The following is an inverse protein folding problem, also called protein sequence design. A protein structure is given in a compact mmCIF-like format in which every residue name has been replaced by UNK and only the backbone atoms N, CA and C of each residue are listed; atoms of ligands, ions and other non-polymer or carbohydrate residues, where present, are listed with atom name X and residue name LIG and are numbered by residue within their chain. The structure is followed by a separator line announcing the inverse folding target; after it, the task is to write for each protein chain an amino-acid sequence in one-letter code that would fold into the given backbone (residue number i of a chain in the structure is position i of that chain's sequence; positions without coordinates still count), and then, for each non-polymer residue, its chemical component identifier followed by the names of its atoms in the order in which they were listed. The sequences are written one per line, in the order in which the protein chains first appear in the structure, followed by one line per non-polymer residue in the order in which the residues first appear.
data_IF_936816476440
#
_entry.id   IF_936816476440
#
_cell.length_a   1.000
_cell.length_b   1.000
_cell.length_c   1.000
_cell.angle_alpha   90.00
_cell.angle_beta   90.00
_cell.angle_gamma   90.00
#
_symmetry.space_group_name_H-M   'P 1'
#
loop_
_entity.id
_entity.type
_entity.pdbx_description
1 polymer ?
#
# COMPACT_ATOMS: atom_id res chain seq x y z
N UNK A 1 2.58 -23.39 -21.20
CA UNK A 1 1.21 -22.48 -20.25
C UNK A 1 0.70 -22.13 -21.08
N UNK A 2 -0.64 -22.47 -20.45
CA UNK A 2 -2.30 -22.20 -21.39
C UNK A 2 -2.32 -20.51 -21.05
N UNK A 3 -3.18 -20.19 -22.15
CA UNK A 3 -3.60 -18.50 -21.58
C UNK A 3 -4.56 -18.29 -20.70
N UNK A 4 -5.22 -19.68 -20.20
CA UNK A 4 -6.16 -19.34 -18.76
C UNK A 4 -5.10 -19.40 -17.77
N UNK A 5 -4.19 -19.76 -17.98
CA UNK A 5 -2.68 -19.79 -16.40
C UNK A 5 -2.19 -18.76 -16.49
N UNK A 6 -1.71 -18.39 -17.98
CA UNK A 6 -1.30 -16.61 -17.62
C UNK A 6 -1.80 -15.89 -17.22
N UNK A 7 -3.43 -15.29 -17.54
CA UNK A 7 -4.35 -14.35 -16.90
C UNK A 7 -4.85 -15.30 -15.35
N UNK A 8 -4.35 -16.26 -14.69
CA UNK A 8 -4.14 -16.50 -13.65
C UNK A 8 -3.02 -16.19 -12.76
N UNK A 9 -1.96 -16.31 -13.26
CA UNK A 9 -0.85 -15.40 -12.75
C UNK A 9 -0.63 -14.26 -12.70
N UNK A 10 -1.82 -13.19 -13.48
CA UNK A 10 -1.88 -12.20 -13.78
C UNK A 10 -2.75 -11.50 -12.37
N UNK A 11 -3.84 -12.18 -11.95
CA UNK A 11 -4.61 -11.95 -10.77
C UNK A 11 -3.97 -12.35 -9.62
N UNK A 12 -3.15 -13.32 -9.54
CA UNK A 12 -2.56 -13.84 -8.13
C UNK A 12 -1.62 -12.92 -8.03
N UNK A 13 -0.79 -12.05 -9.25
CA UNK A 13 0.24 -11.15 -8.95
C UNK A 13 -0.52 -9.65 -8.62
N UNK A 14 -1.45 -9.34 -9.19
CA UNK A 14 -2.32 -8.50 -8.18
C UNK A 14 -3.17 -8.63 -6.82
N UNK A 15 -3.36 -9.34 -6.12
CA UNK A 15 -3.27 -9.69 -5.40
C UNK A 15 -2.25 -9.59 -4.60
N UNK A 16 -1.09 -10.09 -4.95
CA UNK A 16 0.01 -10.45 -4.25
C UNK A 16 0.28 -8.74 -3.88
N UNK A 17 0.54 -7.94 -4.71
CA UNK A 17 0.54 -6.59 -4.61
C UNK A 17 -0.41 -5.43 -4.00
N UNK A 18 -1.72 -5.97 -4.48
CA UNK A 18 -2.06 -5.10 -3.51
C UNK A 18 -2.04 -5.89 -2.03
N UNK A 19 -2.35 -6.89 -1.78
CA UNK A 19 -1.67 -7.54 0.29
C UNK A 19 -0.19 -6.23 0.73
N UNK A 20 0.39 -6.15 -0.39
CA UNK A 20 1.61 -5.64 -0.03
C UNK A 20 1.59 -4.10 -0.14
N UNK A 21 0.70 -3.77 -0.63
CA UNK A 21 0.32 -2.30 -0.43
C UNK A 21 -0.54 -2.22 1.17
N UNK A 22 -1.37 -2.82 1.29
CA UNK A 22 -2.06 -2.92 2.39
C UNK A 22 -1.24 -3.35 3.84
N UNK A 23 0.04 -4.01 3.76
CA UNK A 23 0.81 -4.09 4.56
C UNK A 23 1.13 -2.72 5.01
N UNK A 24 1.64 -1.83 4.21
CA UNK A 24 2.39 -0.80 4.36
C UNK A 24 1.16 0.10 5.12
N UNK A 25 -0.09 0.61 4.78
CA UNK A 25 -1.03 0.79 5.59
C UNK A 25 -1.08 0.75 6.94
N UNK A 26 -1.36 -0.85 7.19
CA UNK A 26 -1.12 -1.47 8.46
C UNK A 26 0.02 -0.93 9.57
N UNK A 27 1.55 -0.51 8.63
CA UNK A 27 2.34 -0.28 9.51
C UNK A 27 2.40 1.25 9.73
N UNK A 28 1.81 1.99 8.68
CA UNK A 28 1.62 3.19 9.28
C UNK A 28 0.55 3.81 10.36
N UNK A 29 -0.49 2.40 10.47
CA UNK A 29 -1.20 2.65 11.60
C UNK A 29 -0.27 1.97 13.21
N UNK A 30 0.43 1.36 12.68
CA UNK A 30 0.90 0.96 13.74
C UNK A 30 2.35 2.21 14.24
N UNK A 31 2.63 2.68 13.84
CA UNK A 31 3.61 3.43 13.52
C UNK A 31 3.02 4.75 14.30
N UNK A 32 1.71 5.02 14.03
CA UNK A 32 0.71 6.01 14.23
C UNK A 32 0.57 5.56 15.92
N UNK A 33 0.45 4.70 16.09
CA UNK A 33 0.03 4.09 17.58
C UNK A 33 0.71 4.31 18.49
N UNK A 34 2.12 3.68 18.29
CA UNK A 34 3.64 4.17 18.63
C UNK A 34 3.83 5.48 19.39
N UNK A 35 3.61 6.23 18.30
CA UNK A 35 4.05 7.73 18.22
C UNK A 35 2.93 8.30 19.77
N UNK A 36 1.28 8.21 19.35
CA UNK A 36 0.72 8.76 20.46
C UNK A 36 0.93 8.17 21.90
N UNK A 37 1.48 7.02 21.98
CA UNK A 37 1.58 6.08 23.15
C UNK A 37 3.27 6.77 23.89
N UNK A 38 3.82 7.29 23.17
CA UNK A 38 5.34 8.17 23.44
C UNK A 38 5.11 9.70 23.78
N UNK A 39 3.67 9.94 23.40
CA UNK A 39 3.43 11.61 23.80
C UNK A 39 2.11 11.43 25.11
N UNK A 40 1.32 10.25 25.10
CA UNK A 40 0.83 10.11 26.45
C UNK A 40 0.82 7.98 26.53
N UNK A 41 1.85 7.74 27.32
CA UNK A 41 2.00 6.30 27.63
C UNK A 41 0.73 5.41 28.29
N UNK A 42 -0.14 6.24 28.77
CA UNK A 42 -1.42 5.85 29.41
C UNK A 42 -2.16 6.76 29.20
N UNK A 43 -3.04 6.63 27.81
CA UNK A 43 -4.24 7.04 27.24
C UNK A 43 -5.44 6.49 27.93
N UNK A 44 -6.46 7.23 28.50
CA UNK A 44 -7.46 6.49 28.83
C UNK A 44 -8.55 5.79 27.35
N UNK A 45 -9.00 4.87 28.01
CA UNK A 45 -9.92 3.96 26.98
C UNK A 45 -10.75 5.31 26.21
N UNK A 46 -11.33 6.39 26.11
CA UNK A 46 -12.01 6.82 25.50
C UNK A 46 -11.32 7.64 24.77
N UNK A 47 -9.83 8.00 24.68
CA UNK A 47 -9.02 8.39 24.03
C UNK A 47 -8.50 7.33 22.80
N UNK A 48 -8.15 6.17 23.11
CA UNK A 48 -7.91 4.79 22.54
C UNK A 48 -8.95 4.56 21.53
N UNK A 49 -10.20 4.47 21.88
CA UNK A 49 -11.46 4.67 20.74
C UNK A 49 -12.24 5.56 20.43
N UNK A 50 -11.33 6.77 20.56
CA UNK A 50 -11.33 7.89 19.45
C UNK A 50 -10.09 8.20 18.45
N UNK A 51 -9.21 7.16 18.83
CA UNK A 51 -8.25 7.24 17.97
C UNK A 51 -8.52 5.77 17.23
N UNK A 52 -8.74 4.79 17.31
CA UNK A 52 -9.41 3.51 16.60
C UNK A 52 -10.66 4.27 15.48
N UNK A 53 -11.46 4.50 16.26
CA UNK A 53 -12.63 5.03 15.52
C UNK A 53 -12.46 6.20 13.90
N UNK A 54 -11.58 6.86 14.21
CA UNK A 54 -10.80 7.35 12.92
C UNK A 54 -10.21 6.63 12.17
N UNK A 55 -10.94 6.04 11.06
CA UNK A 55 -10.70 5.58 9.41
C UNK A 55 -10.14 6.55 8.63
N UNK A 56 -8.97 6.63 9.25
CA UNK A 56 -7.89 7.42 7.86
C UNK A 56 -7.41 6.45 6.82
N UNK A 57 -7.38 7.30 5.63
CA UNK A 57 -6.65 6.94 4.46
C UNK A 57 -5.65 6.86 4.91
N UNK A 58 -4.37 5.92 4.20
CA UNK A 58 -3.14 5.53 4.05
C UNK A 58 -2.78 7.14 3.97
N UNK A 59 -3.33 7.94 3.04
CA UNK A 59 -2.70 9.59 3.02
C UNK A 59 -2.64 10.43 4.12
N UNK A 60 -4.27 10.03 4.98
CA UNK A 60 -4.05 10.50 6.09
C UNK A 60 -3.07 10.33 7.23
N UNK A 61 -2.70 8.96 7.20
CA UNK A 61 -2.06 8.65 8.19
C UNK A 61 -0.55 8.56 7.90
N UNK A 62 0.21 8.88 6.13
CA UNK A 62 1.50 9.11 6.16
C UNK A 62 1.57 10.62 6.66
N UNK A 63 0.26 11.89 6.73
CA UNK A 63 0.62 12.97 7.33
C UNK A 63 0.75 12.80 8.39
N UNK A 64 0.03 12.24 9.85
CA UNK A 64 0.14 12.25 10.66
C UNK A 64 1.37 11.81 11.12
N UNK A 65 2.06 10.57 10.44
CA UNK A 65 3.37 9.95 10.81
C UNK A 65 4.41 11.26 10.20
N UNK A 66 4.50 11.72 9.58
CA UNK A 66 5.42 12.82 9.15
C UNK A 66 5.38 14.09 10.19
N UNK A 67 4.36 14.30 10.43
CA UNK A 67 4.02 15.79 11.58
C UNK A 67 4.92 14.95 12.97
N UNK A 68 4.80 13.73 13.35
CA UNK A 68 5.04 12.94 14.75
C UNK A 68 6.48 12.54 14.81
N UNK A 69 7.06 12.67 13.47
CA UNK A 69 8.03 11.54 13.34
C UNK A 69 9.56 12.42 12.69
N UNK A 70 10.90 12.27 13.04
CA UNK A 70 12.08 12.77 12.36
C UNK A 70 12.48 11.67 11.08
N UNK A 71 11.31 11.64 10.59
CA UNK A 71 11.67 10.60 9.21
C UNK A 71 12.37 11.47 8.07
N UNK A 72 13.70 10.98 7.50
CA UNK A 72 14.50 11.64 6.33
C UNK A 72 13.21 12.08 5.59
N UNK A 73 13.66 12.92 4.56
CA UNK A 73 12.96 12.98 3.29
C UNK A 73 13.32 12.32 2.24
N UNK A 74 14.13 11.13 2.01
CA UNK A 74 14.00 9.60 1.54
C UNK A 74 13.16 8.73 1.82
N UNK A 75 13.18 8.75 3.10
CA UNK A 75 11.42 7.97 3.44
C UNK A 75 10.67 8.23 3.12
N UNK A 76 9.95 9.40 3.44
CA UNK A 76 8.89 10.03 3.22
C UNK A 76 8.21 10.53 1.98
N UNK A 77 9.71 10.39 1.06
CA UNK A 77 9.17 10.32 -0.91
C UNK A 77 9.20 9.12 -1.07
N UNK A 78 9.60 7.73 -0.16
CA UNK A 78 9.36 6.51 -0.76
C UNK A 78 7.78 6.41 0.12
N UNK A 79 7.55 6.54 1.12
CA UNK A 79 6.07 6.26 1.17
C UNK A 79 4.97 7.12 0.35
N UNK A 80 5.24 8.09 0.08
CA UNK A 80 4.60 9.49 -1.03
C UNK A 80 4.61 8.27 -2.12
N UNK A 81 5.83 7.86 -2.48
CA UNK A 81 5.51 6.44 -4.42
C UNK A 81 4.47 4.98 -3.65
N UNK A 82 4.69 4.80 -2.33
CA UNK A 82 3.55 4.00 -2.21
C UNK A 82 2.46 4.12 -2.34
N UNK A 83 1.97 5.21 -1.52
CA UNK A 83 0.50 5.78 -1.56
C UNK A 83 0.09 6.15 -3.05
N UNK A 84 0.66 6.82 -3.86
CA UNK A 84 0.42 7.07 -5.19
C UNK A 84 0.47 5.52 -5.85
N UNK A 85 1.44 4.67 -5.60
CA UNK A 85 1.35 3.43 -6.65
C UNK A 85 0.21 2.55 -5.95
N UNK A 86 -0.20 2.70 -5.15
CA UNK A 86 -1.70 1.89 -4.46
C UNK A 86 -2.69 2.20 -4.63
N UNK A 87 -2.70 3.72 -4.56
CA UNK A 87 -3.95 4.66 -5.56
C UNK A 87 -4.37 4.15 -6.62
N UNK A 88 -3.61 4.39 -7.47
CA UNK A 88 -3.28 3.97 -9.28
C UNK A 88 -3.65 2.30 -8.82
N UNK A 89 -3.04 1.33 -8.09
CA UNK A 89 -3.14 -0.16 -8.13
C UNK A 89 -4.13 -0.49 -7.83
N UNK A 90 -5.02 0.42 -7.23
CA UNK A 90 -6.80 0.16 -6.29
C UNK A 90 -7.29 0.50 -7.07
N UNK A 91 -7.48 1.78 -8.05
CA UNK A 91 -8.13 2.32 -8.70
C UNK A 91 -8.44 2.46 -10.37
N UNK A 92 -6.99 2.33 -10.63
CA UNK A 92 -7.19 2.62 -12.52
C UNK A 92 -6.31 1.71 -12.58
N UNK A 93 -5.83 0.52 -12.44
CA UNK A 93 -5.17 -0.96 -12.92
C UNK A 93 -5.42 -1.39 -13.37
N UNK A 94 -7.11 -1.98 -13.80
CA UNK A 94 -7.82 -2.42 -14.73
C UNK A 94 -8.21 -2.17 -15.63
N UNK A 95 -9.11 -0.69 -15.39
CA UNK A 95 -8.85 0.15 -16.13
C UNK A 95 -7.83 0.58 -17.34
N UNK A 96 -6.93 0.58 -16.82
CA UNK A 96 -5.76 1.10 -17.92
C UNK A 96 -5.10 -0.12 -18.38
N UNK A 97 -5.10 -1.63 -17.51
CA UNK A 97 -4.26 -2.55 -18.23
C UNK A 97 -5.30 -3.85 -18.55
N UNK A 98 -6.34 -3.99 -18.48
CA UNK A 98 -7.14 -5.46 -18.48
C UNK A 98 -6.77 -5.55 -20.24
N UNK A 99 -6.57 -4.61 -21.08
CA UNK A 99 -6.65 -4.95 -22.69
C UNK A 99 -5.13 -5.87 -22.50
N UNK A 100 -4.31 -5.92 -22.05
CA UNK A 100 -3.18 -7.07 -22.16
C UNK A 100 -3.62 -8.37 -21.69
N UNK A 101 -4.53 -8.66 -20.57
CA UNK A 101 -4.92 -10.00 -20.78
C UNK A 101 -5.67 -10.75 -22.03
N UNK A 102 -5.30 -10.11 -22.81
CA UNK A 102 -5.51 -10.64 -24.35
C UNK A 102 -4.82 -11.86 -24.90
N UNK A 103 -3.47 -11.13 -24.65
CA UNK A 103 -2.61 -12.05 -25.27
C UNK A 103 -1.20 -12.42 -24.51
N UNK A 104 -0.58 -13.77 -24.25
CA UNK A 104 0.38 -13.75 -23.70
C UNK A 104 1.44 -12.83 -23.44
N UNK A 105 1.85 -12.20 -24.68
CA UNK A 105 3.34 -11.25 -23.94
C UNK A 105 2.67 -10.45 -23.51
N UNK A 106 1.12 -9.75 -23.55
CA UNK A 106 0.79 -9.15 -22.56
C UNK A 106 0.37 -8.98 -21.20
N UNK A 107 -0.13 -10.33 -20.80
CA UNK A 107 -0.05 -11.28 -19.43
C UNK A 107 1.55 -11.23 -18.80
N UNK A 108 2.50 -11.31 -19.68
CA UNK A 108 3.68 -11.40 -19.30
C UNK A 108 4.28 -9.68 -18.48
N UNK A 109 4.11 -8.88 -19.33
CA UNK A 109 3.72 -7.51 -18.96
C UNK A 109 3.46 -7.31 -17.51
N UNK A 110 1.99 -7.67 -17.68
CA UNK A 110 1.40 -6.95 -16.72
C UNK A 110 1.68 -7.85 -14.98
N UNK A 111 2.27 -9.12 -15.33
CA UNK A 111 2.86 -10.04 -14.14
C UNK A 111 4.02 -8.86 -13.59
N UNK A 112 4.93 -8.77 -15.15
CA UNK A 112 6.43 -7.73 -14.61
C UNK A 112 5.88 -6.52 -13.95
N UNK A 113 5.08 -5.47 -14.27
CA UNK A 113 4.88 -4.15 -13.74
C UNK A 113 4.10 -4.80 -12.51
N UNK A 114 3.21 -5.92 -12.33
CA UNK A 114 2.71 -5.88 -10.71
C UNK A 114 4.14 -7.01 -9.88
N UNK A 115 4.71 -7.77 -9.97
CA UNK A 115 5.59 -7.86 -9.31
C UNK A 115 6.86 -6.50 -9.24
N UNK A 116 7.14 -5.91 -9.60
CA UNK A 116 7.89 -4.64 -9.52
C UNK A 116 7.12 -3.81 -8.82
N UNK A 117 5.58 -3.64 -8.38
CA UNK A 117 4.99 -2.89 -7.75
C UNK A 117 5.13 -3.66 -6.15
N UNK A 118 5.11 -4.88 -6.04
CA UNK A 118 5.50 -5.97 -5.00
C UNK A 118 6.68 -5.23 -3.91
N UNK A 119 7.73 -5.20 -5.12
CA UNK A 119 9.23 -4.90 -4.82
C UNK A 119 9.34 -3.32 -4.19
N UNK A 120 8.64 -2.59 -4.91
CA UNK A 120 7.88 -1.12 -4.28
C UNK A 120 7.66 -1.08 -2.98
N UNK A 121 6.55 -1.81 -2.51
CA UNK A 121 5.69 -1.75 -1.81
C UNK A 121 6.78 -2.57 -0.41
N UNK A 122 7.52 -3.65 -0.55
CA UNK A 122 8.14 -4.13 0.35
C UNK A 122 9.55 -3.02 1.12
N UNK A 123 10.11 -2.29 0.10
CA UNK A 123 10.86 -1.67 0.35
C UNK A 123 10.58 -0.32 0.94
N UNK A 124 8.78 0.35 1.09
CA UNK A 124 8.37 1.27 1.59
C UNK A 124 8.50 1.08 2.80
#
# INVERSE_FOLDING_TARGET
MSDEEQRKKVFAWYGAATYYAQCVEVELWIARLVLVREDNPKPTDQEWSHLESKKLSMGGLLKLVREGTSLEDGEIESLQTCLEKRNWLAHHYWEERSHLLVSTAGCSRAVDELSGLCDVFKKG
#
